data_IF_913799102035
#
_entry.id   IF_913799102035
#
_cell.length_a   1.000
_cell.length_b   1.000
_cell.length_c   1.000
_cell.angle_alpha   90.00
_cell.angle_beta   90.00
_cell.angle_gamma   90.00
#
_symmetry.space_group_name_H-M   'P 1'
#
loop_
_entity.id
_entity.type
_entity.pdbx_description
1 polymer ?
#
# COMPACT_ATOMS: atom_id res chain seq x y z
N UNK A 1 -15.56 23.81 -31.67
CA UNK A 1 -15.97 23.69 -30.55
C UNK A 1 -15.69 22.53 -29.97
N UNK A 2 -15.38 21.27 -29.02
CA UNK A 2 -15.64 20.73 -28.80
C UNK A 2 -16.01 20.65 -26.88
N UNK A 3 -16.43 19.71 -26.41
CA UNK A 3 -16.45 20.05 -24.90
C UNK A 3 -15.35 19.20 -24.31
N UNK A 4 -13.97 18.86 -25.10
CA UNK A 4 -12.97 18.28 -24.52
C UNK A 4 -12.05 19.01 -24.47
N UNK A 5 -12.27 20.73 -24.70
CA UNK A 5 -10.86 21.55 -24.88
C UNK A 5 -11.22 22.01 -22.96
N UNK A 6 -12.15 21.40 -22.67
CA UNK A 6 -11.64 21.72 -21.02
C UNK A 6 -11.06 20.99 -19.84
N UNK A 7 -10.89 20.01 -20.85
CA UNK A 7 -10.51 18.54 -20.12
C UNK A 7 -11.25 17.26 -19.45
N UNK A 8 -10.64 16.36 -19.15
CA UNK A 8 -11.65 15.51 -18.04
C UNK A 8 -12.09 15.81 -16.69
N UNK A 9 -11.52 16.72 -16.70
CA UNK A 9 -11.83 17.47 -15.35
C UNK A 9 -12.00 18.89 -15.26
N UNK A 10 -12.83 19.37 -14.81
CA UNK A 10 -13.28 21.19 -14.93
C UNK A 10 -12.29 21.74 -13.71
N UNK A 11 -12.44 21.26 -12.99
CA UNK A 11 -11.73 21.87 -11.64
C UNK A 11 -10.40 20.99 -10.87
N UNK A 12 -9.67 21.29 -10.13
CA UNK A 12 -9.31 20.37 -9.13
C UNK A 12 -9.95 20.03 -7.95
N UNK A 13 -11.15 20.79 -7.83
CA UNK A 13 -11.62 20.99 -6.50
C UNK A 13 -13.09 19.90 -6.79
N UNK A 14 -13.59 19.36 -5.93
CA UNK A 14 -14.94 18.54 -5.62
C UNK A 14 -15.91 19.42 -6.67
N UNK A 15 -16.27 19.14 -7.64
CA UNK A 15 -17.61 19.45 -8.79
C UNK A 15 -18.79 19.71 -8.01
N UNK A 16 -18.78 18.97 -6.75
CA UNK A 16 -20.03 19.16 -5.74
C UNK A 16 -19.32 19.26 -4.35
N UNK A 17 -19.96 20.13 -3.61
CA UNK A 17 -20.06 20.34 -1.98
C UNK A 17 -20.03 18.80 -1.62
N UNK A 18 -20.73 18.68 -1.54
CA UNK A 18 -20.96 17.01 -0.87
C UNK A 18 -20.86 15.62 -1.37
N UNK A 19 -19.22 16.18 -2.50
CA UNK A 19 -18.43 14.61 -3.12
C UNK A 19 -17.64 15.10 -2.55
N UNK A 20 -17.04 14.96 -1.62
CA UNK A 20 -15.71 15.63 -1.14
C UNK A 20 -14.49 14.36 -1.72
N UNK A 21 -14.85 13.29 -2.38
CA UNK A 21 -13.97 12.03 -2.79
C UNK A 21 -13.94 12.51 -4.07
N UNK A 22 -14.64 13.14 -4.70
CA UNK A 22 -14.32 13.31 -6.02
C UNK A 22 -13.07 14.70 -6.47
N UNK A 23 -12.70 15.14 -5.45
CA UNK A 23 -11.52 16.12 -5.91
C UNK A 23 -10.29 15.26 -6.33
N UNK A 24 -9.85 15.73 -7.57
CA UNK A 24 -8.86 15.25 -8.32
C UNK A 24 -7.45 15.28 -7.24
N UNK A 25 -7.09 13.93 -7.72
CA UNK A 25 -5.81 13.25 -6.84
C UNK A 25 -5.17 12.43 -7.51
N UNK A 26 -3.68 12.33 -7.34
CA UNK A 26 -2.68 10.92 -8.09
C UNK A 26 -3.59 9.60 -7.49
N UNK A 27 -3.92 8.38 -8.61
CA UNK A 27 -4.55 7.52 -8.28
C UNK A 27 -3.59 6.30 -8.74
N UNK A 28 -3.74 5.55 -8.48
CA UNK A 28 -3.15 4.25 -8.35
C UNK A 28 -3.76 3.14 -9.17
N UNK A 29 -3.58 2.48 -10.00
CA UNK A 29 -4.26 1.33 -10.34
C UNK A 29 -4.62 0.03 -9.60
N UNK A 30 -5.13 0.40 -8.81
CA UNK A 30 -5.62 -0.34 -7.71
C UNK A 30 -6.58 -2.30 -7.78
N UNK A 31 -6.93 -1.93 -8.90
CA UNK A 31 -7.12 -3.64 -9.46
C UNK A 31 -6.26 -4.66 -9.57
N UNK A 32 -5.08 -3.52 -10.45
CA UNK A 32 -3.76 -4.74 -10.70
C UNK A 32 -3.11 -4.95 -8.93
N UNK A 33 -3.14 -3.71 -8.45
CA UNK A 33 -2.41 -3.83 -7.46
C UNK A 33 -2.92 -4.89 -6.44
N UNK A 34 -3.92 -4.77 -6.00
CA UNK A 34 -4.83 -5.61 -5.03
C UNK A 34 -5.18 -7.00 -5.36
N UNK A 35 -4.99 -7.56 -6.89
CA UNK A 35 -5.33 -8.65 -6.91
C UNK A 35 -3.74 -9.44 -6.66
N UNK A 36 -3.89 -10.17 -5.57
CA UNK A 36 -2.95 -11.20 -5.89
C UNK A 36 -3.04 -12.46 -6.39
N UNK A 37 -1.79 -12.99 -6.37
CA UNK A 37 -1.63 -14.11 -7.17
C UNK A 37 -2.32 -15.51 -6.18
N UNK A 38 -3.33 -16.07 -6.97
CA UNK A 38 -3.91 -17.18 -5.66
C UNK A 38 -3.33 -18.55 -6.36
N UNK A 39 -2.68 -18.55 -7.54
CA UNK A 39 -1.96 -20.04 -7.68
C UNK A 39 -0.82 -20.24 -6.75
N UNK A 40 -0.21 -19.45 -6.30
CA UNK A 40 1.35 -19.69 -5.47
C UNK A 40 0.07 -20.51 -4.18
N UNK A 41 -1.16 -20.23 -3.66
CA UNK A 41 -1.44 -20.99 -2.87
C UNK A 41 -2.32 -22.70 -2.74
N UNK A 42 -2.21 -23.17 -4.16
CA UNK A 42 -2.26 -24.46 -4.52
C UNK A 42 -1.53 -25.22 -3.94
N UNK A 43 -2.30 -26.20 -3.24
CA UNK A 43 -2.03 -27.38 -2.70
C UNK A 43 -1.38 -26.58 -1.64
N UNK A 44 -1.33 -25.74 -0.76
CA UNK A 44 -0.96 -25.05 0.50
C UNK A 44 -2.50 -25.06 1.62
N UNK A 45 -2.47 -26.58 2.28
CA UNK A 45 -3.39 -26.07 3.87
C UNK A 45 -3.55 -25.07 4.90
N UNK A 46 -4.35 -24.37 4.46
CA UNK A 46 -4.38 -22.92 5.01
C UNK A 46 -5.69 -23.84 6.48
N UNK A 47 -5.50 -23.04 7.17
CA UNK A 47 -6.48 -23.35 7.88
C UNK A 47 -6.83 -21.76 8.56
N UNK A 48 -8.00 -22.12 9.15
CA UNK A 48 -9.06 -20.06 9.24
C UNK A 48 -8.54 -19.80 10.65
N UNK A 49 -9.07 -18.70 10.97
CA UNK A 49 -8.31 -17.94 12.42
C UNK A 49 -8.78 -18.50 13.35
N UNK A 50 -10.04 -18.44 13.54
CA UNK A 50 -11.44 -18.98 14.27
C UNK A 50 -11.27 -20.98 14.22
N UNK A 51 -10.86 -21.71 14.18
CA UNK A 51 -10.84 -22.97 13.31
C UNK A 51 -9.10 -23.61 14.82
N UNK A 52 -9.66 -23.42 15.90
CA UNK A 52 -8.43 -23.56 17.19
C UNK A 52 -8.86 -25.17 17.68
N UNK A 53 -10.16 -26.03 17.24
CA UNK A 53 -10.01 -26.98 17.79
C UNK A 53 -9.09 -28.13 17.14
N UNK A 54 -8.90 -29.31 18.07
CA UNK A 54 -7.98 -30.35 17.78
C UNK A 54 -7.75 -30.72 16.21
N UNK A 55 -9.42 -30.98 15.80
CA UNK A 55 -9.38 -31.69 14.61
C UNK A 55 -9.32 -31.09 13.37
N UNK A 56 -9.40 -29.60 13.94
CA UNK A 56 -8.86 -28.65 12.21
C UNK A 56 -7.21 -28.69 12.41
N UNK A 57 -6.49 -28.80 13.47
CA UNK A 57 -4.98 -28.77 13.34
C UNK A 57 -4.53 -29.46 11.96
N UNK A 58 -3.11 -29.05 12.04
CA UNK A 58 -2.40 -29.63 10.63
C UNK A 58 -0.87 -29.78 11.35
N UNK A 59 -0.32 -31.08 10.89
CA UNK A 59 0.59 -31.28 10.94
C UNK A 59 1.69 -29.88 10.34
N UNK A 60 3.01 -30.03 11.42
CA UNK A 60 3.71 -28.91 11.54
C UNK A 60 4.17 -28.52 10.23
N UNK A 61 5.15 -29.80 9.40
CA UNK A 61 5.75 -29.40 8.29
C UNK A 61 4.19 -29.84 7.01
N UNK A 62 3.36 -29.75 7.48
CA UNK A 62 2.01 -29.23 6.24
C UNK A 62 2.26 -27.29 6.71
N UNK A 63 2.10 -27.19 7.47
CA UNK A 63 1.43 -25.66 8.44
C UNK A 63 3.27 -24.91 8.05
N UNK A 64 4.14 -24.98 7.95
CA UNK A 64 5.03 -24.73 7.10
C UNK A 64 4.95 -23.76 5.77
N UNK A 65 4.97 -24.83 4.91
CA UNK A 65 4.87 -24.73 3.53
C UNK A 65 3.71 -23.41 3.15
N UNK A 66 2.16 -23.93 3.97
CA UNK A 66 1.03 -22.95 4.02
C UNK A 66 1.84 -21.56 4.57
N UNK A 67 2.54 -21.36 5.32
CA UNK A 67 2.94 -20.04 6.04
C UNK A 67 3.53 -19.64 4.76
N UNK A 68 4.90 -20.10 3.86
CA UNK A 68 5.73 -19.70 3.51
C UNK A 68 4.69 -19.43 2.24
N UNK A 69 3.47 -19.94 1.50
CA UNK A 69 3.23 -19.83 0.42
C UNK A 69 2.00 -18.41 0.85
N UNK A 70 1.96 -18.57 1.77
CA UNK A 70 0.63 -17.33 2.31
C UNK A 70 1.60 -15.55 2.20
N UNK A 71 2.96 -15.87 2.80
CA UNK A 71 4.15 -14.89 2.86
C UNK A 71 3.78 -14.68 1.29
N UNK A 72 4.32 -15.72 -0.03
CA UNK A 72 4.69 -14.97 -1.46
C UNK A 72 3.48 -14.57 -1.70
N UNK A 73 2.28 -15.15 -1.70
CA UNK A 73 0.81 -14.58 -1.96
C UNK A 73 0.78 -13.16 -1.05
N UNK A 74 1.07 -12.70 -0.37
CA UNK A 74 0.92 -11.26 0.30
C UNK A 74 2.04 -10.02 -0.55
N UNK A 75 3.03 -10.92 -0.84
CA UNK A 75 4.05 -10.01 -1.16
C UNK A 75 4.67 -10.60 -2.96
N UNK A 76 3.46 -10.76 -3.42
CA UNK A 76 3.62 -11.09 -5.09
C UNK A 76 3.72 -10.22 -6.30
N UNK A 77 3.32 -9.01 -5.46
CA UNK A 77 3.22 -7.32 -6.40
C UNK A 77 4.02 -6.70 -5.98
N UNK A 78 5.07 -7.02 -4.72
CA UNK A 78 5.96 -6.42 -3.89
C UNK A 78 5.07 -5.94 -2.52
N UNK A 79 6.41 -5.46 -1.70
CA UNK A 79 6.11 -5.42 -0.57
C UNK A 79 5.03 -3.67 -0.32
N UNK A 80 3.75 -3.56 0.66
CA UNK A 80 3.70 -2.26 0.73
C UNK A 80 4.42 -1.60 1.93
N UNK A 81 4.83 -0.05 1.97
CA UNK A 81 5.40 0.46 2.99
C UNK A 81 5.11 -0.27 4.46
N UNK A 82 4.46 -1.01 5.10
CA UNK A 82 4.03 -1.23 6.25
C UNK A 82 4.68 -2.31 6.00
N UNK A 83 4.90 -3.26 5.65
CA UNK A 83 5.70 -4.49 5.06
C UNK A 83 6.92 -4.05 5.02
N UNK A 84 7.34 -2.92 4.75
CA UNK A 84 8.85 -2.77 4.68
C UNK A 84 9.28 -2.18 5.67
N UNK A 85 8.51 -1.11 6.29
CA UNK A 85 8.89 -0.70 7.40
C UNK A 85 8.74 -1.73 8.98
N UNK A 86 8.01 -3.12 8.61
CA UNK A 86 8.04 -3.43 9.79
C UNK A 86 9.06 -4.90 10.03
N UNK A 87 10.30 -4.61 9.20
CA UNK A 87 11.45 -5.37 8.74
C UNK A 87 12.96 -4.58 8.90
N UNK A 88 12.78 -3.51 9.06
CA UNK A 88 13.83 -1.76 9.27
C UNK A 88 14.05 -1.95 10.49
N UNK A 89 15.29 -1.43 10.55
CA UNK A 89 15.45 -1.00 12.18
C UNK A 89 14.55 0.69 12.42
N UNK A 90 14.54 1.10 13.56
CA UNK A 90 13.50 2.08 13.94
C UNK A 90 12.09 1.64 13.31
N UNK A 91 11.18 0.98 12.64
CA UNK A 91 10.42 0.89 11.71
C UNK A 91 11.20 1.03 10.25
N UNK A 92 11.62 1.99 10.14
CA UNK A 92 12.48 2.53 8.75
C UNK A 92 11.78 4.58 9.24
N UNK A 93 12.25 4.73 10.12
CA UNK A 93 12.23 6.18 10.47
C UNK A 93 12.76 7.20 10.06
N UNK A 94 12.70 8.28 9.33
CA UNK A 94 12.97 9.31 8.64
C UNK A 94 13.91 8.53 6.99
N UNK A 95 13.42 7.61 6.96
CA UNK A 95 13.81 6.85 5.70
C UNK A 95 13.25 7.59 4.56
N UNK A 96 13.66 7.52 3.18
CA UNK A 96 12.63 8.16 2.33
C UNK A 96 12.00 6.61 1.65
N UNK A 97 10.84 6.86 1.07
CA UNK A 97 9.82 6.25 0.46
C UNK A 97 9.64 6.62 -0.42
N UNK A 98 9.71 6.22 -1.70
CA UNK A 98 9.28 6.06 -3.28
C UNK A 98 8.55 5.03 -3.70
N UNK A 99 7.17 5.50 -4.86
CA UNK A 99 6.48 4.59 -5.86
C UNK A 99 7.90 4.70 -6.77
N UNK A 100 7.80 3.67 -7.75
CA UNK A 100 9.11 3.22 -8.98
C UNK A 100 8.68 4.54 -10.08
N UNK A 101 7.72 4.77 -10.20
CA UNK A 101 6.65 5.86 -11.00
C UNK A 101 7.38 7.56 -10.55
N UNK A 102 7.60 7.83 -9.48
CA UNK A 102 7.59 8.76 -8.79
C UNK A 102 9.25 9.58 -8.82
N UNK A 103 9.98 8.42 -9.21
CA UNK A 103 11.51 8.16 -9.81
C UNK A 103 12.26 8.30 -11.36
N UNK A 104 10.93 8.07 -11.87
CA UNK A 104 10.87 7.91 -13.77
C UNK A 104 10.69 9.02 -14.43
N UNK A 105 11.77 9.00 -15.27
CA UNK A 105 11.31 10.17 -16.53
C UNK A 105 11.94 11.75 -15.93
N UNK A 106 10.74 12.76 -16.03
CA UNK A 106 10.85 13.88 -15.10
C UNK A 106 10.11 14.28 -13.77
N UNK A 107 9.72 13.60 -13.51
CA UNK A 107 9.56 13.37 -11.93
C UNK A 107 10.43 12.68 -10.87
N UNK A 108 10.39 13.52 -9.74
CA UNK A 108 11.55 13.66 -8.70
C UNK A 108 10.62 13.62 -7.54
N UNK A 109 9.90 12.70 -7.43
CA UNK A 109 9.46 12.88 -5.52
C UNK A 109 9.71 11.86 -4.76
N UNK A 110 9.71 11.98 -3.32
CA UNK A 110 9.84 11.07 -2.11
C UNK A 110 9.00 11.80 -1.03
N UNK A 111 9.54 10.45 -0.14
CA UNK A 111 8.63 10.59 1.26
C UNK A 111 9.28 10.41 2.04
N UNK A 112 9.36 11.77 3.29
CA UNK A 112 10.31 11.15 4.13
C UNK A 112 9.74 10.63 5.42
N UNK A 113 9.98 9.59 5.82
CA UNK A 113 8.70 9.44 7.28
C UNK A 113 8.84 9.74 8.43
N UNK A 114 7.53 10.03 9.01
CA UNK A 114 7.94 10.37 10.51
C UNK A 114 6.96 9.19 11.79
N UNK A 115 6.16 8.54 11.11
CA UNK A 115 5.29 7.82 12.05
C UNK A 115 4.37 6.60 11.39
N UNK A 116 4.49 5.44 11.89
CA UNK A 116 3.86 4.66 11.88
C UNK A 116 2.97 4.14 13.08
N UNK A 117 1.53 3.98 12.90
CA UNK A 117 1.01 3.03 13.80
C UNK A 117 0.06 1.87 12.99
N UNK A 118 0.71 1.03 13.30
CA UNK A 118 0.26 -0.04 13.51
C UNK A 118 -1.02 -0.48 13.86
N UNK A 119 -2.04 -1.17 13.00
CA UNK A 119 -3.44 -2.04 13.27
C UNK A 119 -3.04 -3.19 13.35
N UNK A 120 -3.40 -4.19 13.84
CA UNK A 120 -3.60 -5.71 13.89
C UNK A 120 -3.28 -6.33 13.64
N UNK A 121 -4.12 -6.02 12.31
CA UNK A 121 -3.42 -6.89 10.87
C UNK A 121 -2.08 -6.83 10.51
N UNK A 122 -1.65 -5.48 10.78
CA UNK A 122 -0.06 -5.37 10.42
C UNK A 122 0.25 -5.09 9.13
N UNK A 123 -1.00 -5.52 7.96
CA UNK A 123 -0.75 -5.15 6.71
C UNK A 123 -1.73 -3.28 6.34
N UNK A 124 -2.06 -2.67 7.03
CA UNK A 124 -2.64 -1.84 7.18
C UNK A 124 -2.51 -0.60 8.43
N UNK A 125 -1.90 0.29 8.22
CA UNK A 125 -1.50 1.48 9.43
C UNK A 125 -1.65 2.43 8.29
N UNK A 126 -2.45 3.90 9.68
CA UNK A 126 -2.04 5.32 10.18
C UNK A 126 -0.85 5.50 9.70
N UNK A 127 -0.19 6.22 8.88
CA UNK A 127 0.53 6.67 8.92
C UNK A 127 1.14 8.18 8.16
N UNK A 128 2.22 9.02 8.73
CA UNK A 128 2.66 10.07 8.14
C UNK A 128 4.21 10.23 7.62
N UNK A 129 3.97 11.20 7.02
CA UNK A 129 5.37 11.51 6.03
C UNK A 129 5.49 12.87 5.32
N UNK A 130 6.53 13.57 5.42
CA UNK A 130 7.04 14.71 4.63
C UNK A 130 7.30 14.66 3.50
N UNK A 131 6.38 14.78 2.40
CA UNK A 131 6.80 14.71 1.04
C UNK A 131 7.58 15.74 0.43
N UNK A 132 8.73 15.77 -0.19
CA UNK A 132 9.57 16.41 -1.07
C UNK A 132 9.67 15.83 -2.54
N UNK A 133 8.83 17.43 -3.00
CA UNK A 133 9.34 17.03 -4.75
C UNK A 133 9.75 18.24 -5.07
N UNK A 134 10.50 17.80 -6.36
CA UNK A 134 12.05 18.60 -6.78
C UNK A 134 12.67 19.51 -5.55
N UNK A 135 13.07 18.94 -4.66
CA UNK A 135 13.95 19.69 -3.69
C UNK A 135 12.75 20.24 -2.41
N UNK A 136 11.57 20.53 -2.82
CA UNK A 136 10.44 21.36 -2.25
C UNK A 136 9.87 20.30 -1.36
N UNK A 137 10.07 20.71 0.31
CA UNK A 137 9.60 19.80 1.55
C UNK A 137 8.21 20.62 2.02
N UNK A 138 7.07 19.64 2.11
CA UNK A 138 6.13 20.15 2.96
C UNK A 138 6.35 20.33 4.43
N UNK A 139 5.64 21.07 5.22
CA UNK A 139 5.98 21.89 6.53
C UNK A 139 5.46 20.74 7.63
N UNK A 140 4.46 20.62 7.32
CA UNK A 140 4.07 19.62 8.21
C UNK A 140 3.65 17.49 7.57
N UNK A 141 3.70 16.59 8.48
CA UNK A 141 3.40 15.59 7.66
C UNK A 141 2.44 15.30 7.48
N UNK A 142 2.10 14.83 6.53
CA UNK A 142 0.32 14.47 6.36
C UNK A 142 0.48 12.70 5.57
N UNK A 143 -0.79 11.89 5.71
CA UNK A 143 -0.98 11.23 5.45
C UNK A 143 -1.26 10.73 3.80
N UNK A 144 0.34 9.54 3.86
CA UNK A 144 0.07 9.47 2.07
C UNK A 144 -1.40 8.46 2.02
N UNK A 145 -2.19 8.94 0.94
CA UNK A 145 -2.81 8.24 0.39
C UNK A 145 -2.35 6.97 -0.59
N UNK A 146 -2.60 5.95 -0.24
CA UNK A 146 -2.68 4.56 -0.76
C UNK A 146 -1.45 3.76 -0.60
N UNK A 147 -1.22 4.25 0.95
CA UNK A 147 -0.03 3.39 1.57
C UNK A 147 -0.20 2.24 1.58
N UNK A 148 -1.47 1.43 1.81
CA UNK A 148 -1.45 -0.37 1.65
C UNK A 148 -1.29 -0.74 0.53
N UNK A 149 -1.49 -0.05 -0.73
CA UNK A 149 -1.07 -1.24 -2.07
C UNK A 149 0.41 -1.42 -2.01
N UNK A 150 0.89 -2.86 -2.64
CA UNK A 150 2.17 -2.63 -2.66
C UNK A 150 2.54 -2.25 -4.11
N UNK A 151 3.78 -1.44 -3.92
CA UNK A 151 4.57 -0.97 -5.32
C UNK A 151 5.01 0.52 -5.09
#
# INVERSE_FOLDING_TARGET
MTLDTKGMGISPDPHRRRMPWTAEKKRVPGVVHSSREKMVLDGARRVDVDCVDRASQVYPLEALPATVASYEYNTFRGKNIFELASQAELNALRQWVYCKEWQEGTHDENATRTAIHFHRHGSNAASCYYTTSHGETTTQPAPIRLADFPG
#
